data_IF_761352034785
#
_entry.id   IF_761352034785
#
_cell.length_a   1.000
_cell.length_b   1.000
_cell.length_c   1.000
_cell.angle_alpha   90.00
_cell.angle_beta   90.00
_cell.angle_gamma   90.00
#
_symmetry.space_group_name_H-M   'P 1'
#
loop_
_entity.id
_entity.type
_entity.pdbx_description
1 polymer ?
#
# COMPACT_ATOMS: atom_id res chain seq x y z
N UNK A 1 -8.68 -21.49 10.32
CA UNK A 1 -8.72 -20.28 10.98
C UNK A 1 -8.03 -20.06 12.61
N UNK A 2 -7.80 -21.60 13.22
CA UNK A 2 -6.97 -21.85 14.35
C UNK A 2 -5.42 -21.07 14.71
N UNK A 3 -4.95 -21.14 13.51
CA UNK A 3 -3.63 -20.60 13.41
C UNK A 3 -3.48 -19.10 13.52
N UNK A 4 -4.48 -18.29 13.43
CA UNK A 4 -4.28 -16.87 13.80
C UNK A 4 -4.53 -16.76 15.31
N UNK A 5 -4.78 -17.86 16.12
CA UNK A 5 -4.84 -17.34 17.55
C UNK A 5 -3.96 -17.63 18.59
N UNK A 6 -2.79 -18.55 18.00
CA UNK A 6 -1.51 -18.58 18.50
C UNK A 6 -0.86 -16.96 18.70
N UNK A 7 -0.50 -16.64 19.98
CA UNK A 7 0.54 -15.93 20.57
C UNK A 7 1.92 -16.27 19.21
N UNK A 8 2.38 -15.06 18.71
CA UNK A 8 3.62 -15.10 18.27
C UNK A 8 3.91 -16.07 17.45
N UNK A 9 3.56 -16.13 16.35
CA UNK A 9 3.95 -16.92 15.29
C UNK A 9 5.54 -17.01 15.11
N UNK A 10 6.71 -17.25 15.65
CA UNK A 10 8.19 -16.83 15.28
C UNK A 10 8.06 -17.19 14.04
N UNK A 11 8.58 -16.78 13.23
CA UNK A 11 8.90 -16.31 11.67
C UNK A 11 10.06 -17.92 11.83
N UNK A 12 9.93 -18.99 11.35
CA UNK A 12 10.75 -19.93 11.52
C UNK A 12 11.80 -19.68 10.24
N UNK A 13 13.10 -19.94 11.28
CA UNK A 13 14.33 -19.73 10.42
C UNK A 13 14.23 -21.14 8.94
N UNK A 14 13.54 -20.78 8.14
CA UNK A 14 13.54 -21.69 7.06
C UNK A 14 14.58 -20.70 5.90
N UNK A 15 15.35 -21.75 5.15
CA UNK A 15 16.79 -21.14 4.71
C UNK A 15 16.01 -20.61 2.98
N UNK A 16 14.61 -21.56 2.50
CA UNK A 16 14.20 -20.78 1.28
C UNK A 16 12.76 -20.97 1.58
N UNK A 17 11.79 -19.69 1.87
CA UNK A 17 10.35 -20.15 1.94
C UNK A 17 9.88 -21.28 1.06
N UNK A 18 9.25 -22.71 1.33
CA UNK A 18 7.65 -23.07 0.85
C UNK A 18 6.85 -22.00 0.49
N UNK A 19 5.97 -22.63 -0.37
CA UNK A 19 4.66 -21.63 -0.94
C UNK A 19 3.91 -21.27 0.57
N UNK A 20 3.69 -22.69 1.55
CA UNK A 20 3.28 -22.53 2.91
C UNK A 20 3.65 -21.41 3.73
N UNK A 21 4.82 -21.12 3.96
CA UNK A 21 5.42 -20.56 4.74
C UNK A 21 5.40 -19.22 4.18
N UNK A 22 5.47 -19.06 2.83
CA UNK A 22 4.93 -17.67 2.19
C UNK A 22 4.41 -17.40 2.43
N UNK A 23 3.04 -18.11 2.25
CA UNK A 23 1.88 -17.48 2.49
C UNK A 23 1.76 -17.07 3.83
N UNK A 24 1.89 -17.71 5.01
CA UNK A 24 2.07 -17.53 6.29
C UNK A 24 2.69 -16.28 7.04
N UNK A 25 4.26 -15.87 6.15
CA UNK A 25 4.38 -14.71 6.65
C UNK A 25 4.20 -13.66 5.75
N UNK A 26 2.98 -13.48 5.06
CA UNK A 26 2.48 -12.53 4.24
C UNK A 26 1.55 -12.58 5.40
N UNK A 27 0.72 -13.25 5.75
CA UNK A 27 -0.64 -13.31 6.45
C UNK A 27 -0.38 -12.32 7.37
N UNK A 28 0.96 -13.00 8.33
CA UNK A 28 1.77 -12.44 9.44
C UNK A 28 1.96 -10.83 9.60
N UNK A 29 2.49 -10.55 8.00
CA UNK A 29 2.83 -9.89 7.56
C UNK A 29 1.77 -8.41 7.84
N UNK A 30 1.06 -8.57 7.65
CA UNK A 30 -0.29 -7.73 6.63
C UNK A 30 -0.90 -7.75 8.27
N UNK A 31 -1.17 -8.72 8.80
CA UNK A 31 -1.68 -8.58 10.27
C UNK A 31 -0.82 -7.81 11.56
N UNK A 32 0.39 -7.94 11.87
CA UNK A 32 0.88 -6.58 11.78
C UNK A 32 1.14 -5.70 11.44
N UNK A 33 1.16 -5.16 10.07
CA UNK A 33 0.89 -3.67 9.53
C UNK A 33 -0.69 -3.89 10.53
N UNK A 34 -2.08 -4.24 9.88
CA UNK A 34 -3.14 -3.75 10.43
C UNK A 34 -3.41 -3.92 12.20
N UNK A 35 -2.53 -4.30 12.67
CA UNK A 35 -2.71 -3.74 14.22
C UNK A 35 -1.55 -2.98 14.98
N UNK A 36 -1.23 -1.84 13.67
CA UNK A 36 -0.75 -0.51 14.06
C UNK A 36 0.56 -0.52 13.73
N UNK A 37 1.94 -1.96 13.34
CA UNK A 37 3.05 -1.39 13.72
C UNK A 37 3.83 -0.74 12.45
N UNK A 38 4.79 -0.15 12.78
CA UNK A 38 4.83 0.59 11.82
C UNK A 38 5.80 -0.07 10.91
N UNK A 39 5.00 -0.49 9.90
CA UNK A 39 5.83 -1.55 9.08
C UNK A 39 5.59 -0.44 7.61
N UNK A 40 7.04 -0.77 7.04
CA UNK A 40 6.66 -0.74 5.13
C UNK A 40 6.47 -1.77 4.77
N UNK A 41 5.22 -2.52 4.19
CA UNK A 41 4.72 -3.58 3.45
C UNK A 41 5.49 -3.76 2.12
N UNK A 42 5.79 -3.10 1.42
CA UNK A 42 6.44 -2.88 -0.25
C UNK A 42 7.82 -3.32 0.43
N UNK A 43 8.69 -2.83 0.98
CA UNK A 43 9.92 -3.32 1.73
C UNK A 43 10.12 -4.87 2.12
N UNK A 44 9.33 -5.18 3.28
CA UNK A 44 9.19 -6.21 3.66
C UNK A 44 8.69 -7.55 2.80
N UNK A 45 8.09 -7.14 1.75
CA UNK A 45 7.66 -8.45 0.95
C UNK A 45 8.73 -8.23 -0.19
N UNK A 46 9.41 -7.29 -0.70
CA UNK A 46 10.71 -7.44 -1.39
C UNK A 46 11.60 -8.53 -0.26
N UNK A 47 11.74 -7.96 0.84
CA UNK A 47 12.97 -9.22 1.48
C UNK A 47 12.47 -10.55 1.81
N UNK A 48 11.33 -10.99 1.42
CA UNK A 48 10.64 -11.94 1.69
C UNK A 48 10.47 -12.79 0.09
N UNK A 49 11.51 -11.94 -0.97
CA UNK A 49 11.88 -12.55 -2.36
C UNK A 49 10.72 -12.65 -3.00
N UNK A 50 9.06 -11.61 -3.30
CA UNK A 50 8.46 -11.53 -3.92
C UNK A 50 8.22 -10.92 -4.73
N UNK A 51 8.37 -10.86 -6.11
CA UNK A 51 8.54 -9.80 -6.88
C UNK A 51 7.07 -9.66 -7.44
N UNK A 52 6.66 -8.40 -7.27
CA UNK A 52 5.42 -8.06 -7.53
C UNK A 52 5.03 -7.49 -9.17
N UNK A 53 5.36 -7.44 -9.98
CA UNK A 53 5.81 -7.29 -11.45
C UNK A 53 5.09 -5.87 -11.66
N UNK A 54 5.98 -4.84 -11.17
CA UNK A 54 5.31 -3.78 -11.01
C UNK A 54 6.09 -2.97 -12.37
N UNK A 55 6.43 -3.24 -13.02
CA UNK A 55 6.85 -2.77 -14.78
C UNK A 55 5.70 -3.49 -15.43
N UNK A 56 5.26 -4.78 -15.10
CA UNK A 56 3.92 -5.30 -16.43
C UNK A 56 2.74 -4.86 -15.47
N UNK A 57 2.32 -4.35 -14.76
CA UNK A 57 1.23 -3.76 -14.07
C UNK A 57 0.96 -2.80 -14.62
N UNK A 58 2.67 -1.62 -14.22
CA UNK A 58 2.41 -0.69 -15.08
C UNK A 58 3.53 -0.15 -16.34
N UNK A 59 2.67 -0.20 -17.19
CA UNK A 59 3.61 -0.59 -18.69
C UNK A 59 4.15 0.83 -18.80
N UNK A 60 3.53 2.41 -18.48
CA UNK A 60 3.85 3.44 -18.95
C UNK A 60 5.31 4.06 -18.12
N UNK A 61 5.71 4.82 -18.81
CA UNK A 61 7.04 5.72 -17.26
C UNK A 61 6.19 6.48 -16.72
N UNK A 62 5.16 7.25 -16.90
CA UNK A 62 4.26 8.16 -16.22
C UNK A 62 3.82 7.25 -15.50
N UNK A 63 3.06 5.83 -15.26
CA UNK A 63 2.35 4.93 -14.02
C UNK A 63 3.55 4.63 -13.26
N UNK A 64 4.82 4.50 -14.00
CA UNK A 64 5.60 3.94 -13.05
C UNK A 64 6.26 4.91 -11.87
N UNK A 65 6.29 6.24 -12.66
CA UNK A 65 6.87 7.53 -11.28
C UNK A 65 5.56 7.38 -10.27
N UNK A 66 4.16 7.65 -10.89
CA UNK A 66 3.89 7.41 -9.73
C UNK A 66 3.58 6.78 -8.80
N UNK A 67 4.05 5.33 -9.41
CA UNK A 67 3.82 4.19 -8.12
C UNK A 67 5.09 4.20 -7.33
N UNK A 68 6.60 4.43 -7.82
CA UNK A 68 7.57 4.65 -7.64
C UNK A 68 7.58 5.59 -6.60
N UNK A 69 6.89 6.46 -6.34
CA UNK A 69 6.50 7.90 -5.67
C UNK A 69 6.20 7.23 -4.24
N UNK A 70 4.63 6.37 -4.57
CA UNK A 70 4.19 5.99 -3.60
C UNK A 70 4.88 5.24 -2.55
N UNK A 71 6.11 3.85 -3.23
CA UNK A 71 6.50 3.24 -2.53
C UNK A 71 7.55 3.55 -2.01
N UNK A 72 8.19 4.77 -2.52
CA UNK A 72 9.33 5.21 -1.85
C UNK A 72 8.68 6.49 -0.59
N UNK A 73 7.61 6.40 -0.28
CA UNK A 73 6.50 6.70 0.95
C UNK A 73 6.88 6.14 2.28
N UNK A 74 7.43 7.17 3.44
CA UNK A 74 7.59 6.16 4.62
C UNK A 74 6.16 6.28 5.37
N UNK A 75 6.09 5.31 6.27
CA UNK A 75 4.93 4.86 6.51
C UNK A 75 4.45 5.93 7.29
N UNK A 76 3.15 6.28 7.85
CA UNK A 76 2.36 7.49 8.22
C UNK A 76 2.21 8.76 7.19
N UNK A 77 3.45 8.51 6.18
CA UNK A 77 3.19 10.21 5.10
C UNK A 77 1.90 9.92 4.52
N UNK A 78 1.36 11.19 4.21
CA UNK A 78 0.27 11.31 3.25
C UNK A 78 1.11 12.07 1.91
N UNK A 79 0.15 12.14 0.79
CA UNK A 79 0.69 12.80 0.17
C UNK A 79 -1.05 13.56 -0.85
N UNK A 80 -0.67 14.53 -1.69
CA UNK A 80 -2.08 14.89 -2.44
C UNK A 80 -1.72 14.61 -3.93
N UNK A 81 -2.67 14.75 -5.01
CA UNK A 81 -2.07 14.18 -6.32
C UNK A 81 -1.81 15.70 -6.92
N UNK A 82 -1.56 16.62 -6.09
CA UNK A 82 -0.82 17.76 -6.49
C UNK A 82 0.66 17.91 -6.53
N UNK A 83 0.94 17.30 -5.18
CA UNK A 83 2.44 17.00 -4.68
C UNK A 83 2.99 15.83 -5.59
N UNK A 84 2.25 14.72 -5.80
CA UNK A 84 2.47 13.39 -6.49
C UNK A 84 3.28 14.30 -8.10
N UNK A 85 2.03 15.01 -8.66
CA UNK A 85 2.09 15.98 -10.11
C UNK A 85 3.61 16.88 -10.00
N UNK A 86 3.85 17.35 -9.07
CA UNK A 86 4.98 18.50 -8.74
C UNK A 86 5.88 17.37 -8.83
N UNK A 87 6.20 16.19 -8.09
CA UNK A 87 7.03 15.67 -8.55
C UNK A 87 7.50 14.67 -9.44
N UNK A 88 6.62 14.40 -9.76
CA UNK A 88 6.33 13.73 -11.57
C UNK A 88 6.58 14.81 -12.37
N UNK A 89 6.69 16.10 -12.33
CA UNK A 89 6.39 17.03 -13.16
C UNK A 89 5.48 17.33 -14.07
N UNK A 90 4.40 17.06 -14.04
CA UNK A 90 3.24 17.01 -14.36
C UNK A 90 1.89 17.45 -13.62
N UNK A 91 1.26 18.10 -14.52
CA UNK A 91 -0.14 18.55 -14.09
C UNK A 91 -1.44 17.50 -14.29
N UNK A 92 -1.08 16.35 -14.40
CA UNK A 92 -2.21 15.10 -15.46
C UNK A 92 -3.04 14.76 -14.23
N UNK A 93 -3.58 15.55 -13.01
CA UNK A 93 -3.94 14.71 -11.88
C UNK A 93 -4.96 13.78 -11.56
N UNK A 94 -5.80 13.94 -12.83
CA UNK A 94 -6.91 12.68 -13.39
C UNK A 94 -6.35 11.26 -13.46
N UNK A 95 -5.46 11.17 -14.57
CA UNK A 95 -4.30 10.35 -15.25
C UNK A 95 -3.38 9.78 -13.47
N UNK A 96 -3.31 10.55 -13.08
CA UNK A 96 -2.59 10.21 -11.82
C UNK A 96 -3.89 9.48 -10.67
N UNK A 97 -5.21 10.05 -10.86
CA UNK A 97 -5.67 9.35 -9.88
C UNK A 97 -6.12 7.83 -10.63
N UNK A 98 -6.24 7.98 -12.26
CA UNK A 98 -6.28 6.73 -12.98
C UNK A 98 -5.08 5.63 -12.75
N UNK A 99 -3.89 5.49 -12.54
CA UNK A 99 -2.85 4.87 -12.18
C UNK A 99 -3.53 4.68 -10.45
N UNK A 100 -3.73 5.23 -9.64
CA UNK A 100 -4.49 4.94 -8.48
C UNK A 100 -5.41 3.79 -8.49
N UNK A 101 -6.29 4.18 -9.26
CA UNK A 101 -7.04 3.54 -9.26
C UNK A 101 -7.49 2.06 -9.81
N UNK A 102 -5.84 1.52 -10.74
CA UNK A 102 -5.29 0.59 -11.58
C UNK A 102 -4.73 -0.37 -10.72
N UNK A 103 -4.39 0.05 -9.03
CA UNK A 103 -3.40 -0.72 -7.96
C UNK A 103 -3.88 -1.89 -8.03
N UNK A 104 -3.65 -2.98 -8.34
CA UNK A 104 -3.79 -4.10 -7.68
C UNK A 104 -3.21 -4.60 -6.69
N UNK A 105 -2.29 -3.42 -6.14
CA UNK A 105 -1.36 -4.62 -4.62
C UNK A 105 -1.89 -3.33 -3.39
N UNK A 106 -3.12 -3.03 -3.00
CA UNK A 106 -3.66 -1.82 -1.92
C UNK A 106 -2.67 -2.98 -0.83
N UNK A 107 -2.90 -1.92 -0.27
CA UNK A 107 -1.95 -1.26 1.40
C UNK A 107 -0.51 -1.34 0.85
N UNK A 108 0.31 -2.47 0.00
CA UNK A 108 1.45 -2.94 -0.41
C UNK A 108 1.68 -1.51 -0.92
N UNK A 109 1.44 -1.50 -1.84
CA UNK A 109 1.42 0.39 -2.47
C UNK A 109 0.60 1.16 -1.92
N UNK A 110 0.60 2.15 -0.92
CA UNK A 110 0.15 2.61 -0.38
C UNK A 110 -0.83 3.99 -0.85
N UNK A 111 -1.65 3.83 -2.25
CA UNK A 111 -2.57 4.89 -2.63
C UNK A 111 -3.81 5.19 -1.47
N UNK A 112 -3.63 4.35 -0.39
CA UNK A 112 -4.54 5.42 0.87
C UNK A 112 -3.93 6.72 1.30
N UNK A 113 -2.75 6.51 1.33
CA UNK A 113 -1.78 8.09 1.84
C UNK A 113 -2.45 9.14 0.67
N UNK A 114 -3.08 8.93 -0.58
CA UNK A 114 -3.11 10.11 -1.57
C UNK A 114 -4.03 10.48 -1.03
N UNK A 115 -4.56 12.00 -0.44
CA UNK A 115 -5.61 12.53 -0.17
C UNK A 115 -5.90 13.86 -1.14
N UNK A 116 -7.13 14.74 -1.24
CA UNK A 116 -7.41 15.78 -1.65
C UNK A 116 -6.27 16.71 -1.27
N UNK A 117 -6.11 17.67 -2.07
CA UNK A 117 -6.00 19.02 -1.82
C UNK A 117 -6.25 19.87 -0.63
N UNK A 118 -7.64 19.66 -0.68
CA UNK A 118 -8.20 20.19 0.50
C UNK A 118 -8.34 19.60 2.14
N UNK A 119 -7.38 18.66 1.91
CA UNK A 119 -7.70 17.34 3.02
C UNK A 119 -8.64 16.41 3.07
N UNK A 120 -9.39 16.63 2.15
CA UNK A 120 -10.44 15.67 2.42
C UNK A 120 -9.87 14.01 1.58
N UNK A 121 -10.18 13.12 2.05
CA UNK A 121 -9.92 11.69 2.31
C UNK A 121 -10.22 10.80 0.59
N UNK A 122 -11.14 11.69 -0.46
CA UNK A 122 -11.07 11.61 -1.84
C UNK A 122 -11.33 10.03 -1.95
N UNK A 123 -11.68 9.37 -2.73
CA UNK A 123 -11.82 7.85 -2.92
C UNK A 123 -10.70 6.70 -3.03
N UNK A 124 -11.31 5.55 -2.93
CA UNK A 124 -10.07 4.57 -2.59
C UNK A 124 -10.63 3.22 -3.56
N UNK A 125 -9.76 2.74 -3.97
CA UNK A 125 -9.82 1.19 -4.88
C UNK A 125 -10.80 1.81 -6.34
N UNK A 126 -10.75 3.01 -6.77
CA UNK A 126 -11.47 3.19 -7.88
C UNK A 126 -12.92 3.80 -7.86
N UNK A 127 -13.18 3.81 -6.34
CA UNK A 127 -14.90 3.85 -5.83
C UNK A 127 -14.33 5.39 -5.35
N UNK A 128 -15.28 6.34 -5.37
CA UNK A 128 -15.21 7.75 -5.33
C UNK A 128 -16.38 7.72 -3.89
N UNK A 129 -18.00 6.86 -4.35
CA UNK A 129 -18.99 6.71 -3.32
C UNK A 129 -19.09 5.72 -2.98
N UNK A 130 -18.37 5.14 -2.39
CA UNK A 130 -18.64 3.78 -2.16
C UNK A 130 -18.43 4.12 -0.24
N UNK A 131 -18.63 4.30 0.66
CA UNK A 131 -19.21 4.18 1.85
C UNK A 131 -17.96 3.35 2.55
N UNK A 132 -17.90 1.79 2.43
CA UNK A 132 -16.82 0.96 3.04
C UNK A 132 -15.52 1.10 2.83
N UNK A 133 -15.15 2.05 1.38
CA UNK A 133 -13.75 1.99 0.99
C UNK A 133 -13.58 3.19 1.25
N UNK A 134 -14.40 4.22 1.31
CA UNK A 134 -14.18 5.74 2.41
C UNK A 134 -13.84 5.36 3.45
N UNK A 135 -14.50 4.12 4.33
CA UNK A 135 -14.10 4.34 5.86
C UNK A 135 -13.37 3.56 6.16
N UNK A 136 -12.80 2.59 5.00
CA UNK A 136 -11.40 1.97 4.87
C UNK A 136 -10.31 2.75 4.97
N UNK A 137 -10.05 3.63 4.19
CA UNK A 137 -8.75 4.49 3.74
C UNK A 137 -9.36 5.56 4.83
N UNK A 138 -10.39 6.00 5.39
CA UNK A 138 -10.40 6.56 7.12
C UNK A 138 -9.25 6.04 8.06
N UNK A 139 -9.68 4.89 8.09
CA UNK A 139 -9.20 3.67 9.12
C UNK A 139 -7.79 3.58 9.04
N UNK A 140 -7.02 3.41 7.77
CA UNK A 140 -5.85 3.03 7.58
C UNK A 140 -4.90 4.48 8.03
N UNK A 141 -5.43 5.70 7.23
CA UNK A 141 -4.96 6.96 7.31
C UNK A 141 -4.65 7.16 9.18
N UNK A 142 -6.07 6.87 9.86
CA UNK A 142 -5.76 7.50 11.22
C UNK A 142 -5.15 6.20 11.98
N UNK A 143 -5.01 4.80 11.69
CA UNK A 143 -4.01 3.99 12.55
C UNK A 143 -2.57 4.52 11.93
N UNK A 144 -2.46 4.83 10.79
CA UNK A 144 -0.89 5.12 10.40
C UNK A 144 -0.55 6.31 11.35
N UNK A 145 -1.66 7.49 11.43
CA UNK A 145 -1.08 8.65 11.81
C UNK A 145 -1.11 8.86 13.56
N UNK A 146 -1.79 7.88 14.23
CA UNK A 146 -1.34 7.57 16.19
C UNK A 146 -0.13 6.95 15.89
N UNK A 147 0.87 6.67 15.74
CA UNK A 147 2.09 5.85 15.90
C UNK A 147 3.09 7.02 15.44
#
# INVERSE_FOLDING_TARGET
MEYIKANGLKLTKYKYPTEENLISNLIILINNYLSGKKINLYDKIKDLKVNLNIKDEFSTEFALKVINHLISMKYGEITSYSEIGTVIGSKAYRAIGNVLKRNPFPLIIPCHRVIRKNGKVGGYMGKVNNEWQQNLKKYLLKMESQN
#
